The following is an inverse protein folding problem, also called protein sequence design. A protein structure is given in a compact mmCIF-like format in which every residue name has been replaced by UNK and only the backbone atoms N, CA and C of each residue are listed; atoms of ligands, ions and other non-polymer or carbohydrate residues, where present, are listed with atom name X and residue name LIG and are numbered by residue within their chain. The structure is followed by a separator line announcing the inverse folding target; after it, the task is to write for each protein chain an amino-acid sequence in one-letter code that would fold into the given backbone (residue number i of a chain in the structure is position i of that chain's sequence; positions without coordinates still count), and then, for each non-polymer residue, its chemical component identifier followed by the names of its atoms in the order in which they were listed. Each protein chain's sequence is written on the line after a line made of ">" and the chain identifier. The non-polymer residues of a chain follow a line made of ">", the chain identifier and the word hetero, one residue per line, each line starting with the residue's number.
data_IF_489649969060
#
_entry.id   IF_489649969060
#
_cell.length_a   1.000
_cell.length_b   1.000
_cell.length_c   1.000
_cell.angle_alpha   90.00
_cell.angle_beta   90.00
_cell.angle_gamma   90.00
#
_symmetry.space_group_name_H-M   'P 1'
#
loop_
_entity.id
_entity.type
_entity.pdbx_description
1 polymer ?
#
# COMPACT_ATOMS: atom_id res chain seq x y z
N UNK A 1 -22.27 11.57 -9.64
CA UNK A 1 -23.87 12.00 -8.99
C UNK A 1 -23.79 11.28 -7.36
N UNK A 2 -24.46 12.04 -6.67
CA UNK A 2 -24.30 11.67 -4.93
C UNK A 2 -24.79 9.72 -5.08
N UNK A 3 -24.48 9.18 -4.33
CA UNK A 3 -25.26 7.69 -4.26
C UNK A 3 -25.44 7.73 -2.87
N UNK A 4 -26.22 6.69 -2.47
CA UNK A 4 -27.04 6.52 -0.80
C UNK A 4 -26.82 4.87 -1.03
N UNK A 5 -27.27 4.95 0.56
CA UNK A 5 -27.09 3.08 0.93
C UNK A 5 -28.19 2.91 1.75
N UNK A 6 -28.88 1.46 1.36
CA UNK A 6 -30.18 1.55 1.67
C UNK A 6 -30.39 -0.24 2.19
N UNK A 7 -30.61 -0.69 3.31
CA UNK A 7 -30.39 -1.83 3.96
C UNK A 7 -31.90 -2.63 3.51
N UNK A 8 -31.89 -3.68 2.95
CA UNK A 8 -32.66 -4.71 2.78
C UNK A 8 -32.46 -6.05 3.14
N UNK A 9 -33.50 -7.15 3.72
CA UNK A 9 -33.03 -8.18 3.88
C UNK A 9 -31.86 -8.65 4.22
N UNK A 10 -31.04 -7.59 5.64
CA UNK A 10 -29.86 -7.65 6.11
C UNK A 10 -28.85 -7.39 5.62
N UNK A 11 -28.94 -6.61 3.88
CA UNK A 11 -28.16 -6.44 3.15
C UNK A 11 -27.78 -5.09 2.92
N UNK A 12 -26.77 -4.44 2.93
CA UNK A 12 -26.48 -2.96 2.60
C UNK A 12 -26.23 -2.89 1.05
N UNK A 13 -27.51 -1.84 0.29
CA UNK A 13 -27.68 -1.92 -0.91
C UNK A 13 -27.05 -0.50 -1.52
N UNK A 14 -26.48 0.04 -2.70
CA UNK A 14 -25.98 1.07 -3.18
C UNK A 14 -26.81 1.29 -4.29
N UNK A 15 -27.74 2.59 -4.35
CA UNK A 15 -28.66 3.19 -4.97
C UNK A 15 -28.13 4.50 -5.58
N UNK A 16 -28.25 5.03 -7.03
CA UNK A 16 -28.46 6.41 -7.21
C UNK A 16 -29.09 7.09 -6.12
N UNK A 17 -28.24 8.62 -5.84
CA UNK A 17 -29.49 9.26 -5.10
C UNK A 17 -30.82 10.29 -6.09
N UNK A 18 -31.87 10.00 -5.82
CA UNK A 18 -32.56 10.59 -6.73
C UNK A 18 -32.63 12.02 -6.04
N UNK A 19 -33.36 13.47 -6.86
CA UNK A 19 -33.82 14.24 -6.22
C UNK A 19 -34.31 14.50 -4.76
N UNK A 20 -34.89 13.78 -4.59
CA UNK A 20 -35.39 13.53 -3.02
C UNK A 20 -34.42 13.15 -1.95
N UNK A 21 -33.41 12.79 -2.68
CA UNK A 21 -32.50 11.93 -1.59
C UNK A 21 -33.03 10.37 -1.08
N UNK A 22 -33.46 10.19 -1.83
CA UNK A 22 -33.90 8.29 -1.80
C UNK A 22 -33.30 7.96 -3.08
N UNK A 23 -33.15 6.15 -2.80
CA UNK A 23 -32.92 5.07 -3.64
C UNK A 23 -33.31 5.17 -4.91
N UNK A 24 -32.56 5.89 -6.21
CA UNK A 24 -33.22 6.10 -7.69
C UNK A 24 -32.89 5.07 -8.53
N UNK A 25 -33.54 4.59 -8.88
CA UNK A 25 -33.15 2.74 -9.83
C UNK A 25 -32.61 1.63 -9.42
N UNK A 26 -31.85 1.03 -10.18
CA UNK A 26 -31.71 -0.62 -10.12
C UNK A 26 -30.43 -0.85 -8.49
N UNK A 27 -30.57 -1.25 -7.66
CA UNK A 27 -28.96 -1.47 -6.72
C UNK A 27 -27.70 -1.85 -7.81
N UNK A 28 -27.05 -0.87 -7.10
CA UNK A 28 -25.60 -0.90 -7.93
C UNK A 28 -25.03 -2.03 -7.33
N UNK A 29 -24.72 -2.83 -6.27
CA UNK A 29 -24.52 -3.82 -5.58
C UNK A 29 -25.12 -3.94 -4.16
N UNK A 30 -24.64 -4.94 -3.46
CA UNK A 30 -25.65 -5.02 -2.48
C UNK A 30 -24.36 -5.85 -1.61
N UNK A 31 -23.99 -5.21 -0.39
CA UNK A 31 -22.26 -5.97 0.91
C UNK A 31 -23.29 -6.75 1.82
N UNK A 32 -22.42 -7.48 2.63
CA UNK A 32 -23.18 -7.70 3.99
C UNK A 32 -22.69 -6.78 5.62
N UNK A 33 -21.89 -5.67 4.85
CA UNK A 33 -21.70 -4.43 5.58
C UNK A 33 -21.99 -3.39 4.76
N UNK A 34 -22.08 -2.42 6.16
CA UNK A 34 -22.11 -0.59 5.33
C UNK A 34 -20.91 -0.25 5.02
N UNK A 35 -19.73 -1.22 5.64
CA UNK A 35 -18.28 -0.30 5.09
C UNK A 35 -17.64 -1.18 3.43
N UNK A 36 -18.32 -1.96 3.28
CA UNK A 36 -18.10 -2.32 2.07
C UNK A 36 -19.16 -1.81 1.03
N UNK A 37 -20.36 -1.55 1.24
CA UNK A 37 -21.42 -0.88 0.81
C UNK A 37 -20.64 1.09 0.40
N UNK A 38 -19.76 1.25 1.54
CA UNK A 38 -19.53 2.50 0.99
C UNK A 38 -17.98 2.71 0.33
N UNK A 39 -16.97 1.25 0.62
CA UNK A 39 -16.44 1.40 -0.09
C UNK A 39 -16.45 1.10 -2.06
N UNK A 40 -17.72 0.58 -2.20
CA UNK A 40 -18.37 0.46 -3.54
C UNK A 40 -18.71 2.13 -4.25
N UNK A 41 -19.35 2.72 -3.21
CA UNK A 41 -19.57 4.41 -3.41
C UNK A 41 -17.87 5.03 -3.53
N UNK A 42 -17.26 4.97 -3.06
CA UNK A 42 -15.46 5.31 -2.62
C UNK A 42 -15.42 5.02 -4.76
N UNK A 43 -14.94 3.96 -4.81
CA UNK A 43 -14.86 3.40 -6.42
C UNK A 43 -15.28 3.72 -7.38
N UNK A 44 -16.70 3.86 -7.07
CA UNK A 44 -17.73 4.11 -8.17
C UNK A 44 -17.27 6.04 -8.39
N UNK A 45 -17.16 7.06 -7.26
CA UNK A 45 -16.41 8.24 -7.80
C UNK A 45 -15.56 8.53 -7.99
N UNK A 46 -14.66 7.54 -7.52
CA UNK A 46 -12.88 7.80 -8.20
C UNK A 46 -13.41 7.53 -9.61
N UNK A 47 -14.03 6.24 -10.23
CA UNK A 47 -13.93 6.42 -11.45
C UNK A 47 -14.74 7.29 -12.00
N UNK A 48 -15.70 7.53 -12.16
CA UNK A 48 -16.43 9.37 -12.14
C UNK A 48 -15.65 10.44 -12.89
N UNK A 49 -15.23 10.21 -11.44
CA UNK A 49 -13.86 11.63 -11.48
C UNK A 49 -12.86 11.18 -12.49
N UNK A 50 -12.14 10.12 -12.59
CA UNK A 50 -11.24 9.93 -13.34
C UNK A 50 -11.65 9.80 -14.99
N UNK A 51 -12.96 9.80 -15.08
CA UNK A 51 -13.37 9.48 -16.97
C UNK A 51 -13.97 11.51 -16.86
N UNK A 52 -13.59 12.10 -16.11
CA UNK A 52 -14.53 13.24 -16.19
C UNK A 52 -13.11 14.32 -16.57
N UNK A 53 -12.06 13.69 -16.31
CA UNK A 53 -10.69 14.81 -16.47
C UNK A 53 -9.81 14.22 -17.79
N UNK A 54 -10.27 13.45 -19.06
CA UNK A 54 -10.02 12.96 -19.94
C UNK A 54 -9.84 14.46 -21.11
N UNK A 55 -8.47 14.69 -21.28
CA UNK A 55 -8.65 15.85 -22.46
C UNK A 55 -9.04 15.74 -24.12
N UNK A 56 -9.94 16.04 -24.43
CA UNK A 56 -10.06 15.99 -25.49
C UNK A 56 -10.05 17.29 -26.46
N UNK A 57 -9.30 17.18 -27.39
CA UNK A 57 -8.76 18.07 -28.88
C UNK A 57 -9.09 19.80 -28.42
N UNK A 58 -7.85 20.37 -28.62
CA UNK A 58 -7.90 21.98 -28.52
C UNK A 58 -8.49 22.80 -29.54
N UNK A 59 -9.32 24.21 -29.07
CA UNK A 59 -9.20 25.13 -29.69
C UNK A 59 -9.28 26.31 -29.13
N UNK A 60 -8.51 26.84 -29.38
CA UNK A 60 -7.93 28.36 -29.48
C UNK A 60 -8.33 29.55 -28.60
N UNK A 61 -8.09 30.17 -27.84
CA UNK A 61 -7.61 31.67 -27.67
C UNK A 61 -8.44 32.39 -27.68
N UNK A 62 -8.55 33.10 -26.44
CA UNK A 62 -8.86 35.09 -26.47
C UNK A 62 -8.84 34.74 -25.00
N UNK A 63 -7.95 36.12 -25.04
CA UNK A 63 -8.03 36.58 -23.32
C UNK A 63 -8.55 37.14 -22.59
N UNK A 64 -8.56 37.14 -21.32
CA UNK A 64 -9.80 37.06 -20.12
C UNK A 64 -10.09 39.13 -20.23
N UNK A 65 -11.15 39.16 -20.23
CA UNK A 65 -11.81 40.65 -19.93
C UNK A 65 -11.70 40.71 -18.05
N UNK A 66 -11.34 41.91 -17.20
CA UNK A 66 -10.90 42.03 -16.33
C UNK A 66 -12.25 41.61 -15.37
N UNK A 67 -12.32 41.14 -14.09
CA UNK A 67 -14.15 40.70 -13.70
C UNK A 67 -14.59 42.01 -12.94
N UNK A 68 -15.72 42.07 -13.28
CA UNK A 68 -16.72 42.47 -12.40
C UNK A 68 -16.85 42.05 -11.14
N UNK A 69 -17.01 43.58 -10.30
CA UNK A 69 -17.29 42.99 -8.40
C UNK A 69 -18.25 42.25 -8.59
N UNK A 70 -18.50 41.18 -7.85
CA UNK A 70 -19.52 40.93 -7.19
C UNK A 70 -19.96 41.29 -6.02
N UNK A 71 -21.71 41.51 -6.24
CA UNK A 71 -22.12 41.96 -4.91
C UNK A 71 -22.37 40.98 -3.80
N UNK A 72 -22.33 41.70 -2.52
CA UNK A 72 -22.21 41.14 -0.99
C UNK A 72 -23.67 40.12 -1.02
N UNK A 73 -22.75 38.53 -1.09
CA UNK A 73 -23.93 37.51 -0.73
C UNK A 73 -23.79 37.37 0.55
N UNK A 74 -25.09 36.89 1.95
CA UNK A 74 -24.87 37.16 2.95
C UNK A 74 -23.95 35.86 3.66
N UNK A 75 -23.44 36.48 4.54
CA UNK A 75 -22.68 35.76 5.37
C UNK A 75 -23.25 34.70 5.99
N UNK A 76 -22.83 33.25 5.37
CA UNK A 76 -23.64 31.79 5.94
C UNK A 76 -22.97 32.10 7.73
N UNK A 77 -23.74 31.79 8.43
CA UNK A 77 -22.92 31.44 9.69
C UNK A 77 -22.06 30.02 10.07
N UNK A 78 -20.66 30.13 9.37
CA UNK A 78 -19.73 29.34 9.97
C UNK A 78 -19.63 28.86 11.32
N UNK A 79 -19.59 27.86 12.07
CA UNK A 79 -19.53 28.16 13.76
C UNK A 79 -17.94 28.24 13.78
N UNK A 80 -17.37 28.11 14.82
CA UNK A 80 -16.66 28.72 15.67
C UNK A 80 -15.62 27.32 14.71
N UNK A 81 -14.20 27.58 14.57
CA UNK A 81 -13.33 26.38 14.05
C UNK A 81 -13.29 25.19 14.86
N UNK A 82 -13.28 23.87 14.83
CA UNK A 82 -12.85 22.86 15.68
C UNK A 82 -11.94 21.93 15.57
N UNK A 83 -11.39 21.45 16.21
CA UNK A 83 -9.57 20.67 16.36
C UNK A 83 -10.53 18.78 16.64
N UNK A 84 -10.92 18.53 15.37
CA UNK A 84 -11.12 17.15 14.71
C UNK A 84 -10.09 15.95 15.56
N UNK A 85 -10.45 15.22 16.50
CA UNK A 85 -8.93 13.68 16.86
C UNK A 85 -9.96 12.59 16.86
N UNK A 86 -9.71 11.91 15.42
CA UNK A 86 -10.10 10.64 14.92
C UNK A 86 -9.07 9.61 15.67
N UNK A 87 -10.55 8.55 16.48
CA UNK A 87 -9.40 7.68 17.60
C UNK A 87 -10.02 6.54 16.24
N UNK A 88 -9.62 5.04 17.10
CA UNK A 88 -10.62 3.95 16.12
C UNK A 88 -11.74 3.90 16.36
N UNK A 89 -12.36 3.95 17.57
CA UNK A 89 -13.80 3.34 18.07
C UNK A 89 -14.50 5.16 17.95
N UNK A 90 -13.90 6.24 17.83
CA UNK A 90 -14.45 7.46 18.37
C UNK A 90 -13.59 9.14 17.45
N UNK A 91 -14.48 10.06 17.42
CA UNK A 91 -14.15 11.25 16.78
C UNK A 91 -14.41 12.08 18.06
N UNK A 92 -13.63 12.91 18.41
CA UNK A 92 -13.40 14.00 19.35
C UNK A 92 -13.43 15.25 18.36
N UNK A 93 -14.48 15.80 18.68
CA UNK A 93 -14.42 17.55 18.21
C UNK A 93 -14.11 18.34 19.60
N UNK A 94 -13.53 19.31 19.12
CA UNK A 94 -12.76 20.09 20.26
C UNK A 94 -12.97 21.64 19.78
N UNK A 95 -13.89 22.18 20.08
CA UNK A 95 -13.70 23.72 19.54
C UNK A 95 -12.51 24.18 19.42
N UNK A 96 -11.48 25.14 18.48
CA UNK A 96 -10.30 25.71 18.93
C UNK A 96 -10.08 27.02 19.40
N UNK A 97 -9.27 26.71 20.11
CA UNK A 97 -9.14 27.84 21.19
C UNK A 97 -9.77 27.10 22.84
N UNK A 98 -9.92 26.04 22.99
CA UNK A 98 -10.57 25.56 23.64
C UNK A 98 -9.40 25.30 24.95
N UNK A 99 -9.08 25.69 25.76
CA UNK A 99 -7.91 25.28 26.54
C UNK A 99 -7.63 24.28 27.40
N UNK A 100 -7.71 23.23 27.34
CA UNK A 100 -8.05 22.20 28.53
C UNK A 100 -7.24 22.28 29.71
N UNK A 101 -8.11 22.13 30.85
CA UNK A 101 -7.56 22.26 32.36
C UNK A 101 -6.23 21.41 32.39
N UNK A 102 -5.01 22.47 33.24
CA UNK A 102 -4.11 21.27 33.26
C UNK A 102 -3.92 19.79 34.09
N UNK A 103 -4.95 19.55 34.79
CA UNK A 103 -5.71 18.33 35.37
C UNK A 103 -6.15 17.79 34.08
N UNK A 104 -6.78 18.24 32.94
CA UNK A 104 -7.06 17.39 31.95
C UNK A 104 -6.25 16.81 31.25
N UNK A 105 -4.90 17.75 31.07
CA UNK A 105 -4.04 17.86 29.69
C UNK A 105 -3.03 16.76 30.44
N UNK A 106 -2.87 16.64 31.94
CA UNK A 106 -2.04 15.90 32.69
C UNK A 106 -2.72 14.66 32.48
N UNK A 107 -4.01 14.03 32.76
CA UNK A 107 -4.62 12.64 32.48
C UNK A 107 -4.66 12.27 31.49
N UNK A 108 -4.69 13.53 30.07
CA UNK A 108 -4.26 12.75 28.86
C UNK A 108 -2.96 12.28 28.49
N UNK A 109 -1.91 13.25 29.00
CA UNK A 109 -0.39 12.89 28.71
C UNK A 109 -0.19 11.36 29.45
N UNK A 110 -0.60 11.27 30.78
CA UNK A 110 -0.47 10.05 31.50
C UNK A 110 -1.22 8.82 30.60
N UNK A 111 -2.02 8.93 30.41
CA UNK A 111 -3.04 7.80 29.41
C UNK A 111 -2.13 7.79 28.06
N UNK A 112 -1.49 8.80 27.42
CA UNK A 112 -0.85 8.33 26.25
C UNK A 112 0.80 7.91 26.46
N UNK A 113 0.97 7.94 27.91
CA UNK A 113 2.55 7.04 28.69
C UNK A 113 2.39 5.87 28.32
N UNK A 114 1.00 5.48 29.21
CA UNK A 114 0.69 4.35 29.55
C UNK A 114 0.43 3.48 28.43
N UNK A 115 -0.36 3.87 27.27
CA UNK A 115 -0.71 3.32 25.92
C UNK A 115 0.60 3.27 25.30
N UNK A 116 1.94 4.25 25.23
CA UNK A 116 2.75 4.07 24.35
C UNK A 116 3.68 2.61 25.16
N UNK A 117 3.48 2.35 26.69
CA UNK A 117 4.49 1.19 27.53
C UNK A 117 3.47 0.37 26.71
N UNK A 118 2.80 -0.05 26.91
CA UNK A 118 1.38 -1.55 26.79
C UNK A 118 1.60 -1.40 25.27
N UNK A 119 1.73 -0.64 24.32
CA UNK A 119 1.84 -0.93 22.80
C UNK A 119 3.63 -1.68 22.57
N UNK A 120 4.54 -1.01 22.93
CA UNK A 120 5.88 -1.36 23.33
C UNK A 120 5.87 -3.17 24.04
N UNK A 121 5.10 -3.36 25.10
CA UNK A 121 5.03 -4.48 25.78
C UNK A 121 4.29 -5.63 24.90
N UNK A 122 3.34 -4.92 24.20
CA UNK A 122 2.80 -5.99 23.06
C UNK A 122 3.77 -6.22 22.05
N UNK A 123 4.49 -5.10 21.64
CA UNK A 123 5.31 -5.53 20.64
C UNK A 123 6.29 -6.51 20.71
N UNK A 124 6.91 -6.45 22.22
CA UNK A 124 7.96 -7.27 22.74
C UNK A 124 7.65 -8.64 23.05
N UNK A 125 6.44 -9.24 23.11
CA UNK A 125 5.25 -10.08 23.52
C UNK A 125 5.40 -10.62 22.01
N UNK A 126 5.19 -10.04 21.38
CA UNK A 126 4.61 -10.88 19.52
C UNK A 126 6.47 -11.39 19.03
N UNK A 127 7.40 -10.33 19.25
CA UNK A 127 8.65 -10.96 19.21
C UNK A 127 9.08 -11.69 20.08
N UNK A 128 8.68 -11.95 21.00
CA UNK A 128 9.20 -13.20 22.39
C UNK A 128 8.30 -14.27 21.49
N UNK A 129 7.14 -14.44 20.82
CA UNK A 129 6.17 -15.51 20.68
C UNK A 129 6.38 -15.65 19.14
N UNK A 130 7.13 -15.00 18.43
CA UNK A 130 7.22 -15.65 17.05
C UNK A 130 7.92 -16.97 16.98
N UNK A 131 7.34 -17.68 16.34
CA UNK A 131 7.64 -19.25 16.11
C UNK A 131 9.34 -19.37 15.39
N UNK A 132 10.31 -19.97 16.02
CA UNK A 132 11.27 -20.52 14.93
C UNK A 132 11.32 -20.67 13.58
N UNK A 133 10.22 -21.70 14.01
CA UNK A 133 9.88 -22.88 12.80
C UNK A 133 9.18 -21.64 11.60
N UNK A 134 8.51 -20.71 12.04
CA UNK A 134 8.16 -19.78 10.76
C UNK A 134 9.11 -19.16 10.01
N UNK A 135 9.98 -18.64 11.13
CA UNK A 135 11.50 -17.72 10.78
C UNK A 135 12.07 -19.04 9.48
N UNK A 136 12.61 -19.66 9.59
CA UNK A 136 12.91 -20.63 8.91
C UNK A 136 12.19 -20.80 7.96
N UNK A 137 10.84 -21.46 7.74
CA UNK A 137 10.26 -21.56 6.86
C UNK A 137 9.92 -20.00 5.78
N UNK A 138 9.62 -19.47 6.24
CA UNK A 138 10.17 -17.89 5.38
C UNK A 138 11.62 -17.55 4.90
N UNK A 139 12.82 -18.21 5.28
CA UNK A 139 13.88 -17.76 5.02
C UNK A 139 14.01 -18.71 3.64
N UNK A 140 13.59 -20.30 3.90
CA UNK A 140 13.70 -21.10 2.71
C UNK A 140 13.11 -20.64 1.58
N UNK A 141 11.15 -19.88 1.75
CA UNK A 141 11.18 -20.02 0.57
C UNK A 141 11.39 -18.06 0.30
N UNK A 142 12.07 -17.29 0.74
CA UNK A 142 12.68 -16.75 -0.24
C UNK A 142 14.24 -16.75 -0.56
N UNK A 143 14.70 -18.02 -0.61
CA UNK A 143 15.69 -18.32 -0.97
C UNK A 143 15.94 -18.44 -2.27
N UNK A 144 16.99 -17.74 -3.23
CA UNK A 144 16.57 -18.28 -4.34
C UNK A 144 17.23 -19.34 -5.14
N UNK A 145 16.52 -20.10 -5.98
CA UNK A 145 16.50 -21.25 -6.74
C UNK A 145 16.98 -21.49 -8.32
N UNK A 146 17.79 -22.18 -8.78
CA UNK A 146 17.39 -22.75 -9.97
C UNK A 146 16.22 -23.12 -10.10
N UNK A 147 14.65 -22.59 -10.82
CA UNK A 147 13.39 -23.78 -11.27
C UNK A 147 13.46 -23.95 -12.70
N UNK A 148 14.81 -23.75 -13.91
CA UNK A 148 14.90 -23.99 -15.14
C UNK A 148 15.69 -23.95 -16.15
N UNK A 149 15.87 -24.41 -16.67
CA UNK A 149 17.42 -23.43 -17.53
C UNK A 149 17.09 -24.35 -19.11
N UNK A 150 17.16 -23.34 -20.12
CA UNK A 150 17.66 -23.20 -21.66
C UNK A 150 19.08 -23.19 -22.19
N UNK A 151 18.68 -22.85 -23.62
CA UNK A 151 20.16 -23.12 -24.57
C UNK A 151 20.76 -22.00 -23.62
N UNK A 152 20.34 -20.43 -23.06
CA UNK A 152 21.20 -19.30 -22.93
C UNK A 152 21.15 -18.51 -21.81
N UNK A 153 20.18 -19.09 -20.84
CA UNK A 153 19.80 -18.68 -19.88
C UNK A 153 19.45 -19.94 -18.56
N UNK A 154 19.74 -19.54 -17.19
CA UNK A 154 19.43 -20.27 -15.97
C UNK A 154 18.25 -19.56 -15.36
N UNK A 155 16.79 -20.37 -15.82
CA UNK A 155 16.11 -19.48 -15.02
C UNK A 155 15.77 -19.72 -13.19
N UNK A 156 16.10 -18.85 -12.55
CA UNK A 156 15.97 -18.68 -11.02
C UNK A 156 14.84 -18.14 -10.04
N UNK A 157 14.41 -18.66 -9.32
CA UNK A 157 13.15 -18.06 -8.58
C UNK A 157 13.27 -18.34 -7.15
N UNK A 158 12.76 -17.20 -6.50
CA UNK A 158 12.11 -17.45 -4.71
C UNK A 158 11.13 -16.34 -4.30
N UNK A 159 10.57 -16.31 -3.40
CA UNK A 159 9.71 -14.87 -2.90
C UNK A 159 10.65 -13.97 -2.39
N UNK A 160 10.30 -12.61 -3.42
CA UNK A 160 10.56 -11.52 -3.17
C UNK A 160 10.44 -11.20 -1.66
N UNK A 161 9.78 -11.59 -1.04
CA UNK A 161 8.98 -10.92 0.34
C UNK A 161 7.73 -12.26 0.82
N UNK A 162 7.84 -12.26 2.06
CA UNK A 162 6.45 -13.37 2.25
C UNK A 162 5.95 -12.28 3.31
N UNK A 163 3.96 -12.62 3.10
CA UNK A 163 3.20 -11.86 3.19
C UNK A 163 3.30 -12.22 5.25
N UNK A 164 3.42 -10.99 6.12
CA UNK A 164 3.29 -11.08 7.51
C UNK A 164 5.10 -11.49 7.71
N UNK A 165 6.44 -12.12 6.81
CA UNK A 165 7.16 -11.73 7.49
C UNK A 165 7.99 -10.36 7.56
N UNK A 166 9.17 -10.63 7.69
CA UNK A 166 9.83 -9.35 7.76
C UNK A 166 11.07 -9.63 6.80
N UNK A 167 11.25 -8.57 6.06
CA UNK A 167 12.89 -8.93 5.26
C UNK A 167 14.33 -8.36 6.34
N UNK A 168 15.50 -8.56 4.98
CA UNK A 168 16.79 -8.30 6.01
C UNK A 168 16.79 -6.92 6.81
N UNK A 169 15.73 -6.06 6.90
CA UNK A 169 15.16 -4.45 7.42
C UNK A 169 14.73 -4.63 8.51
N UNK A 170 14.18 -5.70 8.46
CA UNK A 170 12.66 -5.67 9.60
C UNK A 170 12.16 -5.31 9.06
N UNK A 171 11.60 -4.98 7.89
CA UNK A 171 10.54 -4.17 7.22
C UNK A 171 9.51 -5.55 7.12
N UNK A 172 8.10 -4.92 8.00
CA UNK A 172 6.93 -5.66 7.31
C UNK A 172 6.26 -5.81 5.66
N UNK A 173 5.93 -6.40 5.67
CA UNK A 173 4.62 -6.20 4.02
C UNK A 173 3.30 -7.61 4.10
N UNK A 174 2.33 -6.38 3.74
CA UNK A 174 1.06 -7.29 3.95
C UNK A 174 0.63 -7.40 2.51
N UNK A 175 -0.60 -8.16 1.94
CA UNK A 175 -1.62 -8.17 1.05
C UNK A 175 -1.69 -6.50 0.15
N UNK A 176 -1.75 -5.64 1.11
CA UNK A 176 -2.27 -4.30 1.16
C UNK A 176 -1.12 -3.09 0.56
N UNK A 177 0.26 -3.77 0.95
CA UNK A 177 1.50 -3.17 0.45
C UNK A 177 1.30 -2.44 -0.56
N UNK A 178 1.59 -1.53 -1.45
CA UNK A 178 1.58 -0.78 -2.50
C UNK A 178 3.27 -1.14 -2.90
N UNK A 179 3.52 -1.99 -4.08
CA UNK A 179 5.13 -2.75 -4.35
C UNK A 179 5.09 -1.83 -5.37
N UNK A 180 4.38 -0.70 -5.79
CA UNK A 180 4.49 0.05 -7.23
C UNK A 180 4.84 -0.72 -8.73
N UNK A 181 4.81 -2.56 -8.68
CA UNK A 181 5.04 -3.19 -9.89
C UNK A 181 4.13 -2.65 -11.20
N UNK A 182 3.08 -1.87 -10.80
CA UNK A 182 2.89 -1.57 -12.05
C UNK A 182 3.42 -0.30 -12.36
N UNK A 183 4.44 0.77 -11.72
CA UNK A 183 5.13 2.24 -12.01
C UNK A 183 6.59 1.87 -12.34
N UNK A 184 7.45 1.29 -12.20
CA UNK A 184 8.72 0.43 -11.96
C UNK A 184 8.86 -0.06 -13.37
N UNK A 185 8.04 -0.37 -14.04
CA UNK A 185 8.28 -1.22 -15.46
C UNK A 185 8.45 -2.65 -15.14
N UNK A 186 8.35 -3.52 -16.46
CA UNK A 186 8.09 -4.78 -16.20
C UNK A 186 9.48 -5.92 -16.75
N UNK A 187 10.08 -4.73 -16.50
CA UNK A 187 12.31 -5.48 -17.02
C UNK A 187 12.76 -4.94 -15.99
N UNK A 188 13.75 -5.62 -15.06
CA UNK A 188 14.36 -5.47 -14.19
C UNK A 188 15.80 -5.78 -14.34
N UNK A 189 16.99 -5.12 -14.09
CA UNK A 189 18.11 -5.74 -14.41
C UNK A 189 18.39 -6.63 -13.02
N UNK A 190 19.20 -7.83 -12.99
CA UNK A 190 19.52 -8.32 -11.92
C UNK A 190 20.91 -7.85 -12.05
N UNK A 191 21.66 -7.51 -10.46
CA UNK A 191 22.55 -7.20 -10.12
C UNK A 191 22.28 -8.08 -9.00
N UNK A 192 23.97 -8.90 -8.86
CA UNK A 192 24.57 -9.56 -7.61
C UNK A 192 24.99 -7.55 -6.49
N UNK A 193 24.40 -8.31 -5.09
CA UNK A 193 24.50 -7.38 -4.10
C UNK A 193 24.22 -5.39 -4.73
N UNK A 194 23.24 -5.35 -5.03
CA UNK A 194 22.74 -4.09 -5.54
C UNK A 194 24.05 -3.41 -6.74
N UNK A 195 25.30 -4.06 -6.63
CA UNK A 195 26.05 -3.51 -7.58
C UNK A 195 27.47 -3.57 -6.72
N UNK A 196 27.54 -3.56 -5.46
CA UNK A 196 28.81 -3.14 -4.61
C UNK A 196 29.29 -3.90 -3.90
N UNK A 197 29.36 -5.32 -4.85
CA UNK A 197 30.23 -6.54 -4.65
C UNK A 197 31.65 -5.92 -5.19
N UNK A 198 33.23 -6.30 -4.65
CA UNK A 198 34.01 -5.69 -4.92
C UNK A 198 34.28 -6.22 -6.87
N UNK A 199 34.35 -7.22 -7.33
CA UNK A 199 34.25 -8.01 -8.16
C UNK A 199 33.41 -7.79 -9.13
N UNK A 200 32.03 -8.04 -8.68
CA UNK A 200 30.87 -8.02 -10.09
C UNK A 200 30.36 -6.55 -10.45
N UNK A 201 30.50 -5.77 -9.39
CA UNK A 201 30.24 -4.03 -9.35
C UNK A 201 29.03 -4.33 -10.23
N UNK A 202 28.94 -3.52 -11.07
CA UNK A 202 27.61 -2.95 -12.18
C UNK A 202 27.45 -3.97 -12.85
N UNK A 203 27.87 -5.36 -12.79
CA UNK A 203 27.49 -6.60 -14.08
C UNK A 203 26.41 -6.99 -13.84
N UNK A 204 25.60 -6.86 -15.19
CA UNK A 204 24.06 -7.20 -15.26
C UNK A 204 24.37 -8.80 -15.09
N UNK A 205 23.90 -9.60 -14.35
CA UNK A 205 23.71 -11.42 -14.41
C UNK A 205 22.63 -11.86 -14.88
N UNK A 206 21.22 -11.09 -15.32
CA UNK A 206 20.45 -10.98 -15.80
C UNK A 206 19.50 -10.25 -16.10
N UNK A 207 18.10 -10.47 -16.29
CA UNK A 207 16.84 -10.15 -16.60
C UNK A 207 15.54 -10.54 -15.36
N UNK A 208 15.00 -9.61 -15.12
CA UNK A 208 13.59 -10.23 -14.48
C UNK A 208 12.77 -10.99 -15.28
N UNK A 209 12.02 -12.08 -15.28
CA UNK A 209 10.98 -12.87 -16.05
C UNK A 209 9.45 -12.28 -15.57
N UNK A 210 9.46 -12.23 -14.30
CA UNK A 210 8.37 -12.27 -13.49
C UNK A 210 8.41 -12.05 -12.13
N UNK A 211 7.44 -11.12 -11.54
CA UNK A 211 7.07 -10.07 -10.47
C UNK A 211 5.56 -10.14 -10.26
N UNK A 212 5.32 -11.32 -9.21
CA UNK A 212 4.02 -11.64 -9.29
C UNK A 212 3.42 -11.37 -7.93
N UNK A 213 2.64 -10.63 -7.14
CA UNK A 213 1.93 -10.95 -6.28
C UNK A 213 1.06 -12.54 -5.91
N UNK A 214 1.00 -12.99 -4.91
CA UNK A 214 0.05 -14.07 -4.69
C UNK A 214 -0.50 -14.38 -3.40
N UNK A 215 -0.73 -15.33 -2.54
CA UNK A 215 -1.39 -15.43 -1.59
C UNK A 215 -0.32 -15.94 -0.34
N UNK A 216 1.34 -16.39 -1.00
CA UNK A 216 2.17 -16.22 -0.02
C UNK A 216 2.84 -15.11 0.04
N UNK A 217 3.41 -14.34 -1.11
CA UNK A 217 4.30 -13.59 -1.01
C UNK A 217 4.43 -12.61 -2.48
N UNK A 218 5.27 -11.92 -2.73
CA UNK A 218 5.50 -11.96 -4.04
C UNK A 218 6.56 -12.57 -4.63
N UNK A 219 6.03 -13.44 -5.12
CA UNK A 219 6.79 -14.33 -6.52
C UNK A 219 7.90 -13.68 -7.62
N UNK A 220 9.43 -13.52 -7.59
CA UNK A 220 10.10 -13.41 -8.61
C UNK A 220 10.61 -14.07 -8.88
N UNK A 221 10.70 -14.18 -10.25
CA UNK A 221 12.12 -15.22 -11.29
C UNK A 221 13.16 -13.79 -12.10
N UNK A 222 13.81 -14.60 -12.32
CA UNK A 222 14.71 -14.16 -13.86
C UNK A 222 15.72 -14.98 -14.02
N UNK A 223 15.79 -14.68 -15.61
CA UNK A 223 16.56 -15.30 -16.29
C UNK A 223 18.70 -14.73 -15.80
N UNK A 224 19.06 -15.78 -15.57
CA UNK A 224 20.29 -15.47 -15.43
C UNK A 224 21.07 -16.04 -16.70
N UNK A 225 21.88 -15.29 -17.52
CA UNK A 225 23.01 -15.67 -17.96
C UNK A 225 23.99 -16.74 -18.77
N UNK A 226 24.18 -17.54 -19.40
CA UNK A 226 24.84 -18.46 -18.91
C UNK A 226 26.26 -18.03 -19.43
N UNK A 227 26.43 -17.11 -20.53
CA UNK A 227 27.53 -16.33 -21.49
C UNK A 227 28.41 -15.41 -19.76
N UNK A 228 27.31 -15.27 -19.01
CA UNK A 228 27.63 -14.55 -17.85
C UNK A 228 29.00 -14.79 -17.18
N UNK A 229 30.32 -14.61 -16.69
CA UNK A 229 31.60 -15.90 -15.86
C UNK A 229 30.81 -15.75 -14.71
N UNK A 230 30.61 -15.01 -14.03
CA UNK A 230 29.96 -15.17 -12.59
C UNK A 230 28.88 -16.44 -12.23
N UNK A 231 27.94 -16.66 -13.26
CA UNK A 231 27.38 -17.63 -13.33
C UNK A 231 27.29 -18.81 -12.23
N UNK A 232 28.57 -19.52 -12.39
CA UNK A 232 29.10 -20.52 -11.58
C UNK A 232 28.94 -19.76 -10.40
N UNK A 233 29.69 -19.03 -9.61
CA UNK A 233 29.47 -18.63 -8.05
C UNK A 233 28.18 -18.45 -7.72
N UNK A 234 27.32 -17.83 -8.51
CA UNK A 234 26.28 -17.78 -8.14
C UNK A 234 24.91 -19.15 -8.07
N UNK A 235 25.36 -19.93 -8.73
CA UNK A 235 24.83 -21.17 -8.83
C UNK A 235 25.29 -21.85 -7.16
N UNK A 236 26.43 -21.83 -7.06
CA UNK A 236 27.22 -21.98 -6.00
C UNK A 236 26.39 -21.60 -4.35
N UNK A 237 26.45 -20.04 -4.82
CA UNK A 237 25.71 -19.47 -3.58
C UNK A 237 23.81 -20.22 -3.33
N UNK A 238 23.30 -20.28 -4.38
CA UNK A 238 22.51 -20.92 -4.50
C UNK A 238 22.18 -22.01 -3.80
N UNK A 239 23.11 -23.15 -3.68
CA UNK A 239 23.12 -24.43 -3.31
C UNK A 239 23.31 -23.96 -2.00
N UNK A 240 23.97 -23.41 -1.68
CA UNK A 240 24.20 -22.77 -0.06
C UNK A 240 23.14 -22.45 0.82
N UNK A 241 22.06 -21.48 0.02
CA UNK A 241 20.55 -20.84 -0.04
C UNK A 241 21.47 -19.97 0.82
N UNK A 242 21.89 -19.34 0.28
CA UNK A 242 22.62 -17.42 0.82
C UNK A 242 22.09 -16.58 0.27
N UNK A 243 21.25 -17.17 -1.22
CA UNK A 243 20.95 -15.90 -2.03
C UNK A 243 19.62 -15.18 -1.98
N UNK A 244 18.96 -14.26 -1.76
CA UNK A 244 17.77 -13.67 -1.20
C UNK A 244 17.68 -12.68 -2.37
N UNK A 245 16.19 -12.75 -2.73
CA UNK A 245 16.20 -11.19 -3.41
C UNK A 245 15.80 -9.49 -2.40
N UNK A 246 16.40 -8.76 -3.24
CA UNK A 246 15.30 -7.42 -2.19
C UNK A 246 14.66 -7.58 -2.60
N UNK A 247 14.04 -7.05 -1.86
CA UNK A 247 12.19 -6.37 -1.76
C UNK A 247 11.91 -5.13 -2.44
N UNK A 248 12.85 -4.49 -2.96
CA UNK A 248 12.83 -3.54 -4.31
C UNK A 248 11.85 -2.38 -3.63
N UNK A 249 11.12 -2.79 -1.91
CA UNK A 249 10.60 -1.40 -1.38
C UNK A 249 11.30 -0.48 -1.23
N UNK A 250 10.71 0.96 -1.17
CA UNK A 250 11.39 2.00 -0.55
C UNK A 250 10.48 1.90 1.05
N UNK A 251 12.03 2.21 1.68
CA UNK A 251 11.31 1.19 3.17
C UNK A 251 9.95 2.72 4.03
N UNK A 252 9.84 3.29 3.24
CA UNK A 252 8.50 4.23 4.09
C UNK A 252 7.53 3.95 3.58
N UNK A 253 7.41 3.25 2.38
CA UNK A 253 6.15 2.74 1.97
C UNK A 253 5.58 1.47 1.95
N UNK A 254 6.48 0.83 3.10
CA UNK A 254 6.45 -0.19 3.97
C UNK A 254 5.89 0.08 5.02
N UNK A 255 4.28 -0.43 5.54
CA UNK A 255 3.95 -0.16 7.19
C UNK A 255 4.84 -0.41 8.01
N UNK A 256 5.36 0.37 8.94
CA UNK A 256 5.88 -0.38 10.23
C UNK A 256 4.80 -1.24 11.44
#
# INVERSE_FOLDING_TARGET
>A
MPYTIVERDGRYCVYRKGEDGGPEGETLGCHDTQEEAQDQIAAIEASEAAERDVPGEAEKAASPEPPSEPEPTSASSAGPPQVTVTLPNATVQVREGRVLSAKNRQLIAEAVKQSKEAILALQRLLEETEPEEREEIVRSLQTVRAVGEDEDTVTVAGYGLVWGGKDLYKTYFTPQTDLWLDKLGTRHVVLYDHGFDHALRKEVVGESAEEKPNKVGLWVAAQLYKHNEYLAGLQELMKQGALGWSSGAVGHLAEI
#
